data_IF_953235346528
#
_entry.id   IF_953235346528
#
_cell.length_a   1.000
_cell.length_b   1.000
_cell.length_c   1.000
_cell.angle_alpha   90.00
_cell.angle_beta   90.00
_cell.angle_gamma   90.00
#
_symmetry.space_group_name_H-M   'P 1'
#
loop_
_entity.id
_entity.type
_entity.pdbx_description
1 polymer ?
#
# COMPACT_ATOMS: atom_id res chain seq x y z
N UNK A 1 9.99 -0.02 22.66
CA UNK A 1 10.10 -0.69 21.16
C UNK A 1 9.08 -1.42 20.18
N UNK A 2 8.44 -0.17 18.93
CA UNK A 2 7.77 -1.16 18.23
C UNK A 2 7.91 -2.37 17.39
N UNK A 3 7.26 -3.52 17.69
CA UNK A 3 7.77 -4.34 16.74
C UNK A 3 6.95 -4.22 14.61
N UNK A 4 7.78 -3.68 14.25
CA UNK A 4 6.81 -3.12 12.99
C UNK A 4 6.80 -4.53 12.16
N UNK A 5 5.87 -5.07 12.26
CA UNK A 5 4.97 -6.39 11.43
C UNK A 5 3.79 -6.22 11.18
N UNK A 6 3.64 -6.78 9.86
CA UNK A 6 2.09 -6.57 9.37
C UNK A 6 1.22 -6.93 10.57
N UNK A 7 1.31 -8.33 10.96
CA UNK A 7 0.25 -8.11 12.17
C UNK A 7 -0.10 -7.48 13.23
N UNK A 8 0.80 -6.33 13.55
CA UNK A 8 0.82 -5.51 14.53
C UNK A 8 0.16 -4.42 13.76
N UNK A 9 0.35 -3.84 12.36
CA UNK A 9 -0.33 -2.90 11.78
C UNK A 9 -1.38 -3.08 11.59
N UNK A 10 -1.96 -4.33 11.35
CA UNK A 10 -3.44 -4.92 11.20
C UNK A 10 -3.98 -4.44 12.64
N UNK A 11 -3.26 -4.69 13.83
CA UNK A 11 -3.84 -5.30 15.25
C UNK A 11 -3.96 -3.47 15.95
N UNK A 12 -2.68 -2.28 15.38
CA UNK A 12 -2.86 -1.08 15.81
C UNK A 12 -4.15 -0.38 15.22
N UNK A 13 -4.56 -0.99 13.36
CA UNK A 13 -5.66 -0.30 12.76
C UNK A 13 -7.01 -0.87 13.66
N UNK A 14 -7.43 -2.21 13.73
CA UNK A 14 -8.67 -2.78 14.40
C UNK A 14 -8.57 -1.91 15.73
N UNK A 15 -7.77 -1.76 16.40
CA UNK A 15 -7.93 -0.53 17.91
C UNK A 15 -7.68 0.75 17.68
N UNK A 16 -7.51 1.24 16.59
CA UNK A 16 -7.82 2.57 16.20
C UNK A 16 -9.69 3.23 15.80
N UNK A 17 -9.54 1.58 14.94
CA UNK A 17 -11.12 2.10 14.42
C UNK A 17 -12.46 0.93 15.37
N UNK A 18 -11.71 0.60 16.00
CA UNK A 18 -12.45 -0.02 17.78
C UNK A 18 -12.59 1.75 18.72
N UNK A 19 -11.75 1.74 18.81
CA UNK A 19 -12.01 2.96 19.54
C UNK A 19 -12.82 4.36 19.08
N UNK A 20 -12.35 4.80 17.78
CA UNK A 20 -13.32 5.21 17.20
C UNK A 20 -14.68 5.25 17.01
N UNK A 21 -15.18 3.57 17.51
CA UNK A 21 -16.62 3.02 17.32
C UNK A 21 -17.05 3.16 16.00
N UNK A 22 -16.04 2.65 14.94
CA UNK A 22 -16.59 2.48 13.46
C UNK A 22 -17.10 1.16 13.71
N UNK A 23 -18.41 1.09 13.24
CA UNK A 23 -19.47 -0.07 12.59
C UNK A 23 -19.33 -0.65 11.68
N UNK A 24 -18.94 0.46 10.08
CA UNK A 24 -18.72 0.41 9.30
C UNK A 24 -17.86 1.13 8.32
N UNK A 25 -17.68 0.84 6.68
CA UNK A 25 -16.49 1.62 6.61
C UNK A 25 -16.12 1.22 5.33
N UNK A 26 -15.77 1.84 4.36
CA UNK A 26 -15.60 2.06 2.68
C UNK A 26 -13.82 2.15 2.96
N UNK A 27 -12.98 1.33 2.01
CA UNK A 27 -11.38 1.57 2.01
C UNK A 27 -11.11 1.51 0.98
N UNK A 28 -10.29 2.90 1.46
CA UNK A 28 -9.00 3.39 0.15
C UNK A 28 -8.28 2.28 0.50
N UNK A 29 -6.89 1.82 -0.42
CA UNK A 29 -5.94 0.85 -0.02
C UNK A 29 -5.29 1.22 -0.97
N UNK A 30 -3.40 1.51 -0.63
CA UNK A 30 -2.61 2.32 -1.19
C UNK A 30 -1.47 1.33 -0.26
N UNK A 31 -0.62 1.09 -1.64
CA UNK A 31 1.08 0.25 -0.84
C UNK A 31 0.80 -0.40 0.20
N UNK A 32 1.37 -0.73 1.26
CA UNK A 32 1.42 -0.89 2.28
C UNK A 32 -0.28 -1.31 3.20
N UNK A 33 -1.27 0.12 3.27
CA UNK A 33 -1.83 0.26 3.40
C UNK A 33 -3.15 -1.08 2.98
N UNK A 34 -2.54 -1.76 1.27
CA UNK A 34 -3.62 -2.81 0.94
C UNK A 34 -3.17 -4.39 1.51
N UNK A 35 -2.10 -4.37 2.40
CA UNK A 35 -1.59 -5.76 3.30
C UNK A 35 -2.53 -5.14 4.03
N UNK A 36 -2.41 -3.84 5.07
CA UNK A 36 -2.79 -3.60 6.41
C UNK A 36 -4.51 -3.65 6.57
N UNK A 37 -4.82 -2.89 5.88
CA UNK A 37 -6.48 -2.26 5.20
C UNK A 37 -7.29 -3.59 5.19
N UNK A 38 -6.52 -4.40 4.10
CA UNK A 38 -7.15 -5.76 3.43
C UNK A 38 -6.93 -6.68 4.57
N UNK A 39 -6.15 -7.07 5.23
CA UNK A 39 -5.63 -7.68 6.55
C UNK A 39 -7.11 -7.50 7.95
N UNK A 40 -6.69 -6.29 7.83
CA UNK A 40 -8.19 -5.72 8.89
C UNK A 40 -9.57 -6.21 8.02
N UNK A 41 -9.93 -6.15 6.90
CA UNK A 41 -11.37 -6.36 6.24
C UNK A 41 -11.55 -7.68 6.04
N UNK A 42 -10.29 -8.85 6.07
CA UNK A 42 -10.39 -9.94 6.26
C UNK A 42 -11.04 -10.69 7.55
N UNK A 43 -10.77 -9.81 8.89
CA UNK A 43 -10.88 -9.89 10.05
C UNK A 43 -12.32 -9.61 10.58
N UNK A 44 -12.81 -8.54 9.27
CA UNK A 44 -14.07 -7.91 9.80
C UNK A 44 -14.82 -7.68 8.80
N UNK A 45 -15.12 -8.77 7.91
CA UNK A 45 -16.08 -8.63 6.68
C UNK A 45 -17.30 -8.15 6.71
N UNK A 46 -18.10 -8.01 7.81
CA UNK A 46 -19.26 -7.56 8.01
C UNK A 46 -19.05 -5.36 8.20
N UNK A 47 -17.94 -5.62 8.63
CA UNK A 47 -17.81 -3.81 9.01
C UNK A 47 -17.09 -3.11 7.43
N UNK A 48 -16.99 -4.04 6.18
CA UNK A 48 -16.39 -3.53 5.14
C UNK A 48 -17.67 -3.38 3.97
N UNK A 49 -18.13 -2.32 3.35
CA UNK A 49 -18.88 -1.59 2.49
C UNK A 49 -18.57 -2.27 0.54
N UNK A 50 -17.71 -1.02 0.63
CA UNK A 50 -16.66 -0.81 -0.34
C UNK A 50 -15.17 -0.98 -0.14
N UNK A 51 -14.53 -1.26 -1.50
CA UNK A 51 -13.27 -1.23 -1.27
C UNK A 51 -12.54 -0.29 -2.50
N UNK A 52 -11.41 0.13 -2.61
CA UNK A 52 -11.26 0.78 -3.37
C UNK A 52 -9.22 0.15 -3.34
N UNK A 53 -9.19 -0.38 -4.52
CA UNK A 53 -7.87 -1.16 -4.06
C UNK A 53 -6.84 0.07 -5.61
N UNK A 54 -5.91 0.63 -4.61
CA UNK A 54 -4.80 1.28 -5.74
C UNK A 54 -3.22 0.71 -5.69
N UNK A 55 -2.62 0.44 -7.02
CA UNK A 55 -1.58 0.23 -6.59
C UNK A 55 -0.52 -0.17 -5.40
N UNK A 56 -1.31 -1.77 -5.12
CA UNK A 56 -0.72 -2.21 -3.76
C UNK A 56 -1.26 -3.55 -4.12
N UNK A 57 -0.15 -4.54 -3.14
CA UNK A 57 -0.53 -6.16 -2.74
C UNK A 57 -0.83 -6.49 -1.42
N UNK A 58 -1.91 -7.63 -1.10
CA UNK A 58 -2.49 -8.05 -0.30
C UNK A 58 -1.71 -9.55 -0.22
N UNK A 59 -1.01 -9.94 -1.07
CA UNK A 59 -0.90 -11.44 -1.25
C UNK A 59 1.36 -11.28 -1.27
N UNK A 60 1.60 -12.59 -0.62
CA UNK A 60 2.90 -12.84 -0.92
C UNK A 60 3.66 -12.51 -2.37
N UNK A 61 4.23 -12.35 -2.73
CA UNK A 61 4.84 -11.76 -4.07
C UNK A 61 6.68 -11.60 -3.72
N UNK A 62 7.44 -11.79 -4.49
CA UNK A 62 8.60 -11.66 -4.36
C UNK A 62 9.43 -10.95 -5.42
N UNK A 63 8.32 -10.41 -6.67
CA UNK A 63 8.71 -9.37 -7.83
C UNK A 63 8.61 -8.28 -6.71
N UNK A 64 9.95 -7.80 -6.00
CA UNK A 64 10.34 -6.57 -5.56
C UNK A 64 11.28 -5.62 -6.75
N UNK A 65 11.17 -4.44 -7.04
CA UNK A 65 12.46 -3.87 -7.66
C UNK A 65 13.45 -3.61 -6.92
N UNK A 66 14.75 -4.02 -7.65
CA UNK A 66 16.13 -4.32 -7.23
C UNK A 66 16.39 -3.44 -6.40
N UNK A 67 16.03 -1.96 -6.58
CA UNK A 67 16.16 -0.81 -5.57
C UNK A 67 15.39 -0.58 -4.40
N UNK A 68 14.85 -1.56 -4.04
CA UNK A 68 14.09 -1.41 -2.63
C UNK A 68 14.68 -2.87 -2.45
N UNK A 69 15.21 -3.86 -3.05
CA UNK A 69 16.30 -4.99 -2.27
C UNK A 69 17.46 -4.44 -1.61
N UNK A 70 18.05 -3.31 -2.25
CA UNK A 70 19.09 -2.59 -1.55
C UNK A 70 19.20 -1.85 -0.91
N UNK A 71 18.17 -1.21 -0.06
CA UNK A 71 16.93 -0.93 0.93
C UNK A 71 17.26 -1.93 2.06
N UNK A 72 16.99 -3.17 1.96
CA UNK A 72 17.06 -4.43 2.38
C UNK A 72 18.33 -5.28 2.91
N UNK A 73 19.21 -4.25 2.49
CA UNK A 73 20.69 -5.28 2.98
C UNK A 73 20.71 -4.97 4.19
N UNK A 74 21.49 -5.80 5.09
CA UNK A 74 21.31 -5.25 6.28
C UNK A 74 22.53 -4.80 6.61
N UNK A 75 22.04 -3.32 7.59
CA UNK A 75 23.05 -2.36 7.78
C UNK A 75 23.06 -1.12 7.20
N UNK A 76 23.32 -1.81 5.48
CA UNK A 76 23.49 -0.78 4.62
C UNK A 76 21.99 -0.12 4.57
N UNK A 77 21.20 -1.02 4.02
CA UNK A 77 19.73 -0.60 3.88
C UNK A 77 19.07 0.52 4.79
N UNK A 78 19.66 0.33 5.63
CA UNK A 78 19.34 0.89 6.93
C UNK A 78 19.84 2.50 7.22
N UNK A 79 21.35 2.22 6.86
CA UNK A 79 21.98 3.52 6.92
C UNK A 79 21.43 4.52 5.78
N UNK A 80 21.43 3.43 4.63
CA UNK A 80 20.36 4.59 3.46
C UNK A 80 19.44 5.50 3.48
N UNK A 81 18.38 4.63 4.05
CA UNK A 81 17.09 4.74 4.15
C UNK A 81 17.10 6.10 5.72
N UNK A 82 18.00 5.56 6.50
CA UNK A 82 17.28 7.01 7.87
C UNK A 82 18.32 8.22 8.03
N UNK A 83 20.22 7.88 7.51
CA UNK A 83 20.88 8.91 7.06
C UNK A 83 20.43 9.89 5.57
N UNK A 84 20.30 9.26 4.82
CA UNK A 84 20.26 9.90 3.58
C UNK A 84 18.57 9.92 2.79
N UNK A 85 17.57 9.24 3.76
CA UNK A 85 16.31 9.24 2.97
C UNK A 85 16.64 8.86 1.88
N UNK A 86 17.10 7.47 1.49
CA UNK A 86 17.37 6.87 0.32
C UNK A 86 15.58 6.29 -0.25
N UNK A 87 14.90 6.44 0.86
CA UNK A 87 13.74 6.03 -0.38
C UNK A 87 12.54 6.68 -0.23
N UNK A 88 12.03 7.65 0.77
CA UNK A 88 11.43 8.44 0.65
C UNK A 88 11.57 9.80 -0.57
N UNK A 89 12.85 10.33 -0.51
CA UNK A 89 13.23 11.43 -1.02
C UNK A 89 13.32 11.36 -3.07
N UNK A 90 13.55 10.22 -3.18
CA UNK A 90 13.54 9.55 -4.55
C UNK A 90 12.35 9.41 -5.18
N UNK A 91 11.39 8.92 -4.25
CA UNK A 91 10.39 8.87 -4.35
C UNK A 91 9.47 9.79 -4.95
N UNK A 92 9.52 10.87 -4.22
CA UNK A 92 9.30 12.19 -4.91
C UNK A 92 9.03 12.34 -6.78
N UNK A 93 10.27 11.72 -7.47
CA UNK A 93 10.48 11.80 -8.38
C UNK A 93 10.22 10.55 -9.26
N UNK A 94 10.25 9.06 -9.00
CA UNK A 94 10.50 8.30 -9.24
C UNK A 94 8.75 7.51 -9.31
N UNK A 95 8.02 7.87 -8.50
CA UNK A 95 7.05 7.23 -8.24
C UNK A 95 5.33 8.19 -8.84
N UNK A 96 6.31 9.03 -9.53
CA UNK A 96 5.23 10.13 -10.28
C UNK A 96 5.60 9.92 -11.76
N UNK A 97 4.72 10.23 -12.65
CA UNK A 97 4.88 10.55 -13.89
C UNK A 97 5.19 12.05 -14.44
N UNK A 98 4.47 12.76 -13.37
CA UNK A 98 4.44 14.22 -13.81
C UNK A 98 5.09 14.70 -12.50
N UNK A 99 5.61 16.17 -12.86
CA UNK A 99 6.46 16.83 -11.27
C UNK A 99 4.75 17.23 -10.47
N UNK A 100 5.28 16.90 -9.43
CA UNK A 100 4.71 17.29 -7.95
C UNK A 100 4.78 18.72 -7.83
N UNK A 101 4.08 19.42 -7.39
CA UNK A 101 4.66 20.94 -7.18
C UNK A 101 5.31 21.12 -5.98
N UNK A 102 5.59 21.71 -5.70
CA UNK A 102 7.04 21.96 -4.53
C UNK A 102 6.35 22.15 -3.26
N UNK A 103 4.88 22.44 -3.12
CA UNK A 103 4.50 22.09 -1.56
C UNK A 103 4.11 20.81 -1.21
N UNK A 104 3.79 20.12 -2.39
CA UNK A 104 3.21 18.74 -2.41
C UNK A 104 4.52 17.91 -1.94
N UNK A 105 5.32 18.12 -2.59
CA UNK A 105 6.93 17.20 -2.26
C UNK A 105 7.16 17.49 -0.99
N UNK A 106 6.71 18.63 -0.46
CA UNK A 106 7.00 19.34 1.54
C UNK A 106 6.38 18.63 1.85
N UNK A 107 4.51 18.00 1.74
CA UNK A 107 4.05 17.16 2.34
C UNK A 107 4.67 15.87 2.49
N UNK A 108 5.00 15.04 1.43
CA UNK A 108 5.25 14.09 1.60
C UNK A 108 6.84 13.73 2.00
N UNK A 109 7.62 14.97 2.76
CA UNK A 109 8.89 14.58 3.30
C UNK A 109 8.95 15.24 4.41
N UNK A 110 8.15 16.25 4.95
CA UNK A 110 7.65 15.95 6.11
C UNK A 110 8.11 15.37 7.48
N UNK A 111 7.28 14.21 7.08
CA UNK A 111 7.31 13.30 8.09
C UNK A 111 8.57 12.52 8.60
N UNK A 112 9.43 12.46 7.38
CA UNK A 112 10.73 12.07 7.54
C UNK A 112 11.74 13.07 7.06
N UNK A 113 11.95 13.86 8.09
CA UNK A 113 13.01 15.01 8.15
C UNK A 113 13.72 15.14 8.90
N UNK A 114 13.73 13.74 9.41
CA UNK A 114 15.15 13.63 10.49
C UNK A 114 15.26 11.72 10.67
N UNK A 115 16.59 11.59 10.93
CA UNK A 115 17.16 10.25 11.34
C UNK A 115 16.10 9.46 11.74
N UNK A 116 15.56 9.98 13.06
CA UNK A 116 14.83 9.14 14.40
C UNK A 116 13.19 8.75 13.11
N UNK A 117 12.69 10.05 12.71
CA UNK A 117 11.44 9.84 11.84
C UNK A 117 11.56 8.73 11.04
N UNK A 118 12.79 8.53 10.42
CA UNK A 118 13.05 7.33 9.33
C UNK A 118 12.50 6.17 9.93
N UNK A 119 12.54 6.35 10.71
CA UNK A 119 12.44 4.27 11.14
C UNK A 119 11.63 3.81 11.10
N UNK A 120 10.26 4.02 11.12
CA UNK A 120 9.37 3.27 9.76
C UNK A 120 9.38 2.50 8.49
N UNK A 121 9.65 4.33 7.68
CA UNK A 121 9.89 3.52 6.82
C UNK A 121 11.46 2.20 5.86
N UNK A 122 12.59 2.69 6.97
CA UNK A 122 13.25 1.84 7.08
C UNK A 122 12.59 0.14 7.69
N UNK A 123 11.94 0.21 8.57
CA UNK A 123 11.33 -0.96 9.00
C UNK A 123 10.58 -1.93 8.40
N UNK A 124 9.44 -0.50 7.59
CA UNK A 124 8.35 -1.34 6.36
C UNK A 124 9.27 -2.43 5.32
N UNK A 125 10.47 -1.42 5.00
CA UNK A 125 11.02 -2.39 3.53
C UNK A 125 11.63 -3.34 4.10
N UNK A 126 12.04 -3.63 5.77
CA UNK A 126 12.27 -4.85 5.98
C UNK A 126 11.72 -5.97 6.15
N UNK A 127 10.22 -5.56 6.67
CA UNK A 127 9.04 -6.30 6.63
C UNK A 127 8.39 -7.25 5.98
N UNK A 128 8.86 -6.56 4.00
CA UNK A 128 8.53 -6.87 2.95
C UNK A 128 9.08 -8.86 2.95
N UNK A 129 7.81 -9.73 2.92
CA UNK A 129 8.63 -10.75 2.91
C UNK A 129 9.12 -11.81 1.80
N UNK A 130 10.15 -11.69 1.54
CA UNK A 130 11.16 -12.42 0.34
C UNK A 130 11.66 -14.20 0.58
N UNK A 131 10.62 -15.10 1.60
CA UNK A 131 11.30 -16.00 2.19
C UNK A 131 9.84 -16.49 2.32
N UNK A 132 9.38 -17.88 2.26
CA UNK A 132 8.29 -18.62 3.36
C UNK A 132 8.42 -18.23 4.39
N UNK A 133 9.86 -18.62 5.27
CA UNK A 133 9.71 -18.44 6.71
C UNK A 133 9.50 -16.90 7.47
N UNK A 134 9.50 -16.21 6.58
CA UNK A 134 9.56 -14.79 7.29
C UNK A 134 8.05 -14.38 7.52
N UNK A 135 7.79 -13.88 9.22
CA UNK A 135 6.86 -14.14 9.83
C UNK A 135 5.27 -13.13 9.26
N UNK A 136 5.87 -12.33 8.02
CA UNK A 136 4.92 -11.19 7.23
C UNK A 136 4.00 -12.56 6.27
N UNK A 137 4.63 -13.43 5.46
CA UNK A 137 4.89 -14.09 4.58
C UNK A 137 3.05 -15.05 4.82
N UNK A 138 3.49 -15.92 6.16
CA UNK A 138 1.81 -16.45 6.68
C UNK A 138 0.84 -15.51 6.58
N UNK A 139 0.96 -14.35 7.62
CA UNK A 139 0.11 -13.08 7.30
C UNK A 139 -0.47 -13.13 5.98
N UNK A 140 0.14 -12.45 4.85
CA UNK A 140 -0.33 -12.33 3.86
C UNK A 140 -0.69 -13.56 3.08
N UNK A 141 -0.55 -14.73 3.19
CA UNK A 141 -0.59 -15.89 2.78
C UNK A 141 -2.13 -16.01 3.14
N UNK A 142 -2.51 -15.87 4.64
CA UNK A 142 -4.18 -16.29 5.22
C UNK A 142 -4.64 -14.86 4.49
N UNK A 143 -4.16 -13.94 4.41
CA UNK A 143 -4.78 -12.43 3.87
C UNK A 143 -5.63 -12.92 2.20
N UNK A 144 -4.60 -13.37 1.52
CA UNK A 144 -4.83 -13.72 0.23
C UNK A 144 -5.86 -14.79 0.23
N UNK A 145 -6.09 -16.09 0.95
CA UNK A 145 -6.53 -17.03 1.21
C UNK A 145 -8.85 -16.42 1.32
N UNK A 146 -8.24 -15.19 2.05
CA UNK A 146 -9.76 -14.91 2.61
C UNK A 146 -9.99 -13.24 1.84
N UNK A 147 -9.32 -13.04 0.92
CA UNK A 147 -9.91 -12.03 0.10
C UNK A 147 -11.22 -12.53 -0.66
N UNK A 148 -11.29 -13.50 -1.54
CA UNK A 148 -12.47 -13.94 -2.40
C UNK A 148 -13.95 -13.67 -1.23
N UNK A 149 -13.80 -13.81 -0.15
CA UNK A 149 -15.22 -13.90 0.48
C UNK A 149 -15.17 -12.46 0.95
N UNK A 150 -14.90 -11.75 0.12
CA UNK A 150 -15.05 -10.03 1.29
C UNK A 150 -15.76 -9.55 0.01
N UNK A 151 -17.53 -9.38 0.79
CA UNK A 151 -18.34 -8.94 0.11
C UNK A 151 -18.36 -6.92 -0.52
N UNK A 152 -19.31 -7.01 -0.84
CA UNK A 152 -19.11 -5.26 -1.13
C UNK A 152 -18.54 -4.83 -2.49
N UNK A 153 -19.12 -3.76 -3.14
CA UNK A 153 -18.46 -3.41 -4.53
C UNK A 153 -17.31 -3.44 -4.66
N UNK A 154 -16.29 -3.37 -5.65
CA UNK A 154 -15.06 -3.30 -5.67
C UNK A 154 -14.43 -1.90 -6.65
N UNK A 155 -13.38 -1.69 -6.72
CA UNK A 155 -12.68 -0.88 -7.98
C UNK A 155 -11.42 -0.86 -7.58
N UNK A 156 -11.11 -1.60 -8.28
CA UNK A 156 -9.90 -1.09 -9.03
C UNK A 156 -9.09 0.15 -9.52
N UNK A 157 -8.48 0.91 -9.44
CA UNK A 157 -8.10 2.27 -9.48
C UNK A 157 -6.21 2.03 -9.65
N UNK A 158 -5.57 1.69 -10.92
CA UNK A 158 -4.32 1.91 -11.09
C UNK A 158 -3.62 2.65 -12.12
N UNK A 159 -2.37 3.11 -11.87
CA UNK A 159 -1.32 3.51 -12.65
C UNK A 159 -0.23 2.56 -13.33
N UNK A 160 -0.69 2.30 -14.55
CA UNK A 160 0.26 1.46 -15.22
C UNK A 160 1.70 1.48 -15.11
N UNK A 161 1.93 2.93 -15.23
CA UNK A 161 3.42 2.89 -15.12
C UNK A 161 4.29 2.89 -13.51
N UNK A 162 3.64 2.33 -12.90
CA UNK A 162 4.43 1.93 -11.37
C UNK A 162 5.24 0.85 -11.81
N UNK A 163 6.36 1.56 -11.36
CA UNK A 163 7.49 0.66 -11.13
C UNK A 163 7.36 -0.42 -10.06
N UNK A 164 6.98 -0.52 -9.13
CA UNK A 164 6.46 -1.14 -7.75
C UNK A 164 5.65 -2.44 -8.00
N UNK A 165 4.37 -1.53 -8.25
CA UNK A 165 3.43 -2.77 -8.11
C UNK A 165 2.52 -2.47 -9.78
N UNK A 166 3.81 -3.03 -10.88
CA UNK A 166 3.09 -3.32 -12.06
C UNK A 166 1.71 -4.32 -12.81
N UNK A 167 1.94 -4.51 -13.84
CA UNK A 167 0.65 -4.88 -14.24
C UNK A 167 0.47 -6.24 -13.38
N UNK A 168 1.72 -6.89 -13.18
CA UNK A 168 2.02 -8.67 -12.38
C UNK A 168 0.24 -8.27 -11.32
N UNK A 169 0.85 -7.50 -10.51
CA UNK A 169 -0.01 -6.80 -9.86
C UNK A 169 -1.42 -6.80 -10.14
N UNK A 170 -1.40 -5.58 -10.82
CA UNK A 170 -2.73 -5.53 -11.60
C UNK A 170 -3.72 -6.61 -12.28
N UNK A 171 -2.71 -7.54 -12.47
CA UNK A 171 -3.70 -8.77 -13.33
C UNK A 171 -4.05 -9.68 -11.99
N UNK A 172 -3.50 -9.91 -11.14
CA UNK A 172 -3.65 -10.55 -9.49
C UNK A 172 -4.85 -10.42 -9.41
N UNK A 173 -5.11 -8.91 -9.39
CA UNK A 173 -6.03 -8.04 -8.38
C UNK A 173 -7.28 -8.68 -9.20
N UNK A 174 -7.03 -8.20 -10.45
CA UNK A 174 -8.37 -8.94 -11.51
C UNK A 174 -8.85 -10.23 -11.74
N UNK A 175 -7.46 -11.04 -11.17
CA UNK A 175 -7.98 -11.82 -11.23
C UNK A 175 -8.59 -12.88 -9.93
N UNK A 176 -8.53 -11.84 -8.92
CA UNK A 176 -9.04 -12.03 -7.56
C UNK A 176 -10.48 -11.51 -7.42
N UNK A 177 -10.94 -10.56 -8.10
CA UNK A 177 -11.86 -9.79 -8.55
C UNK A 177 -12.25 -9.56 -9.49
N UNK A 178 -12.66 -10.70 -10.75
CA UNK A 178 -12.78 -10.28 -11.96
C UNK A 178 -14.59 -9.19 -11.93
N UNK A 179 -15.49 -9.74 -10.83
CA UNK A 179 -16.46 -8.12 -11.25
C UNK A 179 -16.26 -6.86 -10.54
N UNK A 180 -14.97 -6.61 -10.28
CA UNK A 180 -14.07 -5.14 -9.64
C UNK A 180 -14.95 -4.45 -10.87
N UNK A 181 -15.07 -3.15 -10.78
CA UNK A 181 -14.95 -2.06 -11.52
C UNK A 181 -13.87 -1.55 -11.88
N UNK A 182 -13.27 -1.44 -13.09
CA UNK A 182 -11.57 -1.00 -13.58
C UNK A 182 -11.34 0.40 -13.82
N UNK A 183 -9.94 1.07 -13.06
CA UNK A 183 -9.92 2.08 -13.91
C UNK A 183 -8.49 2.22 -13.92
N UNK A 184 -7.80 2.02 -15.09
CA UNK A 184 -6.59 2.05 -15.69
C UNK A 184 -5.80 3.41 -16.23
N UNK A 185 -4.84 3.97 -15.58
CA UNK A 185 -4.40 5.07 -16.14
C UNK A 185 -2.66 4.37 -16.49
N UNK A 186 -2.88 4.33 -18.24
CA UNK A 186 -1.44 4.06 -18.46
C UNK A 186 -0.59 4.78 -18.54
N UNK A 187 -0.36 6.29 -18.12
CA UNK A 187 0.36 7.00 -18.09
C UNK A 187 0.51 7.29 -16.70
N UNK A 188 0.23 6.94 -15.55
CA UNK A 188 0.55 7.47 -14.33
C UNK A 188 1.57 6.44 -13.44
N UNK A 189 1.79 6.71 -12.56
CA UNK A 189 2.75 5.69 -11.74
C UNK A 189 1.98 5.56 -10.74
N UNK A 190 3.02 5.16 -9.43
CA UNK A 190 2.94 4.53 -8.05
C UNK A 190 1.58 5.27 -7.26
N UNK A 191 2.15 6.82 -7.33
CA UNK A 191 1.49 7.65 -6.78
C UNK A 191 0.36 8.00 -8.05
N UNK A 192 -0.59 7.02 -8.11
CA UNK A 192 -1.69 7.51 -9.29
C UNK A 192 -2.67 8.66 -8.61
N UNK A 193 -3.13 9.41 -7.81
CA UNK A 193 -4.11 10.48 -6.97
C UNK A 193 -3.38 11.58 -7.33
N UNK A 194 -2.00 11.82 -7.54
CA UNK A 194 -0.72 12.97 -7.82
C UNK A 194 -0.64 13.18 -9.59
N UNK A 195 -0.73 11.76 -10.24
CA UNK A 195 -0.33 11.78 -11.53
C UNK A 195 -1.61 12.16 -12.37
N UNK A 196 -3.09 11.74 -11.75
CA UNK A 196 -4.25 11.97 -12.62
C UNK A 196 -5.33 12.46 -11.10
N UNK A 197 -5.43 14.03 -11.87
CA UNK A 197 -6.66 15.06 -10.99
C UNK A 197 -7.98 14.84 -11.06
N UNK A 198 -8.35 13.56 -12.08
CA UNK A 198 -9.74 12.75 -11.73
C UNK A 198 -10.14 11.91 -10.51
N UNK A 199 -8.37 10.96 -10.60
CA UNK A 199 -9.19 10.31 -9.68
C UNK A 199 -9.12 9.96 -8.80
N UNK A 200 -9.35 11.16 -7.59
CA UNK A 200 -10.15 11.66 -6.81
C UNK A 200 -11.81 11.84 -6.52
N UNK A 201 -11.98 12.26 -7.81
CA UNK A 201 -13.40 12.74 -8.34
C UNK A 201 -14.55 11.01 -8.71
N UNK A 202 -13.37 10.52 -9.29
CA UNK A 202 -13.67 8.94 -9.65
C UNK A 202 -13.48 8.03 -8.73
N UNK A 203 -13.25 8.16 -7.54
CA UNK A 203 -12.99 7.05 -6.25
C UNK A 203 -14.39 7.89 -5.19
N UNK A 204 -14.81 8.93 -5.58
CA UNK A 204 -15.59 9.71 -4.32
C UNK A 204 -16.81 9.30 -5.71
N UNK A 205 -17.20 9.25 -6.68
CA UNK A 205 -18.27 8.68 -7.53
C UNK A 205 -18.67 7.49 -7.01
N UNK A 206 -17.39 6.29 -7.22
CA UNK A 206 -17.56 4.92 -6.79
C UNK A 206 -18.15 4.70 -5.31
N UNK A 207 -17.79 5.32 -4.52
CA UNK A 207 -17.98 5.49 -3.02
C UNK A 207 -19.68 6.11 -2.65
N UNK A 208 -20.34 7.24 -3.87
CA UNK A 208 -21.28 7.61 -3.34
C UNK A 208 -22.56 6.69 -3.47
N UNK A 209 -22.17 5.56 -5.02
CA UNK A 209 -23.35 5.22 -5.80
C UNK A 209 -23.93 3.87 -4.73
#
# INVERSE_FOLDING_TARGET
DYDYCLKNHISNLTEILSNLGVEKSHLVVHDWGGAIGLGWATQNPEKVEKIVITNTAAFPDINIPARINICKIPFLGEKLVRHFNAFAYPALYMAVKKPMPANIKQGYILPYNNYENRIATSRFVKDIPMKKSHKTYSVLSKIENELPQLKGKKLILWGGQDFCFNDHFYKRWTDIYPEAQRKYYENAGHYVLEDESNASSFIQGFLND
#
